data_IF_794944257324
#
_entry.id   IF_794944257324
#
_cell.length_a   1.000
_cell.length_b   1.000
_cell.length_c   1.000
_cell.angle_alpha   90.00
_cell.angle_beta   90.00
_cell.angle_gamma   90.00
#
_symmetry.space_group_name_H-M   'P 1'
#
loop_
_entity.id
_entity.type
_entity.pdbx_description
1 polymer ?
#
# COMPACT_ATOMS: atom_id res chain seq x y z
N UNK A 1 -9.45 -0.27 13.93
CA UNK A 1 -8.27 -0.16 13.48
C UNK A 1 -7.90 -0.22 14.75
N UNK A 2 -7.69 0.28 15.59
CA UNK A 2 -7.40 0.28 17.12
C UNK A 2 -7.75 -1.13 17.70
N UNK A 3 -9.23 -1.57 17.57
CA UNK A 3 -9.96 -2.30 18.18
C UNK A 3 -9.72 -3.78 17.21
N UNK A 4 -8.79 -3.89 15.84
CA UNK A 4 -8.54 -4.93 14.92
C UNK A 4 -7.07 -5.70 15.59
N UNK A 5 -6.57 -4.75 16.06
CA UNK A 5 -5.04 -4.79 16.59
C UNK A 5 -5.08 -5.57 17.98
N UNK A 6 -6.09 -5.10 18.74
CA UNK A 6 -5.75 -5.94 19.72
C UNK A 6 -6.78 -7.20 19.82
N UNK A 7 -7.48 -7.20 19.05
CA UNK A 7 -8.32 -8.43 18.66
C UNK A 7 -7.21 -9.50 18.01
N UNK A 8 -6.87 -9.13 17.51
CA UNK A 8 -5.31 -9.93 16.88
C UNK A 8 -4.63 -10.82 17.79
N UNK A 9 -4.40 -9.96 19.19
CA UNK A 9 -3.58 -10.89 20.23
C UNK A 9 -4.42 -11.80 20.75
N UNK A 10 -5.90 -11.25 20.84
CA UNK A 10 -6.66 -12.24 21.46
C UNK A 10 -7.33 -13.42 20.60
N UNK A 11 -6.96 -13.46 19.23
CA UNK A 11 -7.34 -13.84 18.22
C UNK A 11 -6.10 -15.35 18.00
N UNK A 12 -4.90 -15.15 18.36
CA UNK A 12 -3.73 -16.20 18.76
C UNK A 12 -4.11 -16.68 19.93
N UNK A 13 -4.66 -16.54 20.72
CA UNK A 13 -5.32 -17.03 22.25
C UNK A 13 -6.73 -18.04 22.06
N UNK A 14 -7.15 -17.79 20.81
CA UNK A 14 -8.64 -18.65 20.63
C UNK A 14 -9.86 -17.42 21.01
N UNK A 15 -9.43 -16.20 21.36
CA UNK A 15 -10.37 -15.52 21.64
C UNK A 15 -11.35 -14.77 20.74
N UNK A 16 -11.97 -14.62 20.25
CA UNK A 16 -12.66 -14.06 19.14
C UNK A 16 -13.36 -13.13 19.73
N UNK A 17 -14.06 -12.45 20.67
CA UNK A 17 -15.23 -11.81 21.25
C UNK A 17 -14.30 -10.11 20.48
N UNK A 18 -13.45 -9.85 20.15
CA UNK A 18 -13.00 -8.31 19.60
C UNK A 18 -12.96 -8.65 18.30
N UNK A 19 -13.23 -10.25 17.69
CA UNK A 19 -12.71 -9.86 16.26
C UNK A 19 -13.86 -9.68 15.35
N UNK A 20 -13.27 -8.94 14.30
CA UNK A 20 -13.97 -8.81 13.27
C UNK A 20 -14.39 -9.81 12.15
N UNK A 21 -15.50 -10.54 11.54
CA UNK A 21 -16.05 -11.21 10.53
C UNK A 21 -15.04 -11.24 8.91
N UNK A 22 -14.71 -9.68 9.16
CA UNK A 22 -14.35 -9.08 7.44
C UNK A 22 -13.01 -10.54 7.34
N UNK A 23 -11.94 -10.55 8.68
CA UNK A 23 -10.79 -11.15 8.70
C UNK A 23 -10.76 -12.30 9.26
N UNK A 24 -11.15 -12.82 10.49
CA UNK A 24 -11.57 -13.61 11.28
C UNK A 24 -12.52 -15.00 11.23
N UNK A 25 -12.00 -15.83 10.09
CA UNK A 25 -12.26 -17.05 10.23
C UNK A 25 -13.90 -17.67 11.18
N UNK A 26 -13.30 -17.58 12.54
CA UNK A 26 -14.44 -18.20 13.32
C UNK A 26 -15.62 -17.25 13.12
N UNK A 27 -15.54 -16.19 13.18
CA UNK A 27 -16.77 -15.39 13.33
C UNK A 27 -17.58 -15.76 11.77
N UNK A 28 -16.60 -16.14 10.33
CA UNK A 28 -17.29 -16.20 9.46
C UNK A 28 -17.87 -17.63 9.76
N UNK A 29 -17.67 -18.87 10.21
CA UNK A 29 -17.85 -20.05 9.92
C UNK A 29 -17.34 -20.59 11.29
N UNK A 30 -17.68 -20.65 12.44
CA UNK A 30 -17.21 -21.21 13.65
C UNK A 30 -17.53 -22.76 13.04
N UNK A 31 -17.99 -23.44 12.51
CA UNK A 31 -18.27 -25.18 12.36
C UNK A 31 -16.99 -25.81 11.60
N UNK A 32 -16.32 -24.77 10.44
CA UNK A 32 -15.26 -24.96 9.54
C UNK A 32 -14.07 -24.35 10.13
N UNK A 33 -14.28 -23.52 11.35
CA UNK A 33 -13.07 -23.21 11.70
C UNK A 33 -11.43 -24.15 12.10
N UNK A 34 -10.97 -24.11 11.58
CA UNK A 34 -9.50 -24.90 12.39
C UNK A 34 -8.53 -23.79 12.42
N UNK A 35 -7.90 -23.34 13.66
CA UNK A 35 -6.85 -22.96 13.35
C UNK A 35 -5.60 -23.85 14.03
N UNK A 36 -4.25 -23.95 13.12
CA UNK A 36 -3.51 -24.56 13.00
C UNK A 36 -2.05 -23.47 14.21
N UNK A 37 -2.34 -22.67 14.74
CA UNK A 37 -1.23 -22.05 15.81
C UNK A 37 -2.19 -21.28 16.36
N UNK A 38 -1.92 -21.66 18.17
CA UNK A 38 -2.62 -21.41 19.28
C UNK A 38 -1.43 -21.26 20.28
N UNK A 39 -1.70 -20.21 20.54
CA UNK A 39 -0.49 -19.56 22.07
C UNK A 39 -1.08 -19.71 23.51
N UNK A 40 -0.40 -20.22 24.13
CA UNK A 40 -0.88 -21.01 25.45
C UNK A 40 0.11 -20.16 26.66
N UNK A 41 0.52 -19.76 26.46
CA UNK A 41 1.44 -18.21 27.63
C UNK A 41 1.10 -17.58 27.29
N UNK A 42 0.61 -17.81 28.92
CA UNK A 42 -0.15 -16.24 29.92
C UNK A 42 0.79 -15.22 29.94
N UNK A 43 2.05 -15.52 29.95
CA UNK A 43 2.87 -14.72 30.03
C UNK A 43 3.15 -13.36 28.56
N UNK A 44 3.68 -14.44 27.75
CA UNK A 44 3.48 -13.99 26.22
C UNK A 44 2.49 -13.09 25.82
N UNK A 45 0.90 -13.66 26.22
CA UNK A 45 -0.45 -12.82 25.96
C UNK A 45 -0.12 -11.64 26.83
N UNK A 46 0.41 -11.27 28.04
CA UNK A 46 0.12 -9.90 28.59
C UNK A 46 1.53 -9.00 28.08
N UNK A 47 2.64 -9.68 27.78
CA UNK A 47 3.64 -8.52 26.96
C UNK A 47 2.85 -8.26 25.28
N UNK A 48 2.42 -8.81 24.87
CA UNK A 48 1.51 -8.86 23.95
C UNK A 48 0.44 -7.72 23.70
N UNK A 49 -0.16 -8.08 24.50
CA UNK A 49 -1.19 -7.15 25.08
C UNK A 49 -0.59 -4.94 25.29
N UNK A 50 0.24 -5.71 26.44
CA UNK A 50 1.17 -4.54 26.95
C UNK A 50 2.02 -3.48 25.10
N UNK A 51 2.51 -4.30 24.50
CA UNK A 51 3.01 -3.61 23.37
C UNK A 51 2.05 -3.51 22.32
N UNK A 52 0.86 -3.86 22.31
CA UNK A 52 -0.18 -3.80 21.02
C UNK A 52 -0.86 -2.72 21.74
N UNK A 53 -1.06 -2.42 23.16
CA UNK A 53 -1.49 -1.23 23.93
C UNK A 53 -1.27 0.27 23.95
N UNK A 54 0.28 -0.08 23.92
CA UNK A 54 1.11 1.36 23.35
C UNK A 54 1.03 1.81 22.23
N UNK A 55 0.63 0.90 21.16
CA UNK A 55 0.44 1.29 19.70
C UNK A 55 -0.89 1.55 19.41
N UNK A 56 -2.02 1.29 20.29
CA UNK A 56 -3.24 1.63 20.26
C UNK A 56 -4.15 2.52 21.22
N UNK A 57 -2.43 3.18 21.78
CA UNK A 57 -3.40 4.78 22.29
C UNK A 57 -3.15 5.69 21.83
N UNK A 58 -4.31 6.52 22.18
CA UNK A 58 -5.24 8.05 21.04
C UNK A 58 -4.68 7.97 20.46
N UNK A 59 -3.58 8.98 20.64
CA UNK A 59 -2.57 9.29 19.83
C UNK A 59 -1.86 8.99 18.88
N UNK A 60 -1.26 7.76 19.19
CA UNK A 60 -0.55 6.80 18.13
C UNK A 60 -0.93 5.98 17.64
N UNK A 61 -2.52 5.78 17.46
CA UNK A 61 -3.57 5.45 16.29
C UNK A 61 -3.45 6.17 15.45
N UNK A 62 -3.88 7.65 15.95
CA UNK A 62 -3.87 8.80 14.90
C UNK A 62 -2.46 9.38 14.11
N UNK A 63 -1.30 8.84 14.82
CA UNK A 63 -0.12 8.85 14.20
C UNK A 63 0.03 7.55 12.96
N UNK A 64 -0.22 6.53 13.61
CA UNK A 64 0.03 5.55 12.72
C UNK A 64 -1.09 5.01 11.76
N UNK A 65 -2.60 5.10 11.73
CA UNK A 65 -3.40 5.47 10.88
C UNK A 65 -3.23 5.66 9.45
N UNK A 66 -2.81 6.81 9.19
CA UNK A 66 -2.27 7.35 7.82
C UNK A 66 -0.98 6.38 7.26
N UNK A 67 -0.04 6.26 8.12
CA UNK A 67 1.05 5.17 7.82
C UNK A 67 0.78 3.99 6.95
N UNK A 68 -0.93 3.61 6.95
CA UNK A 68 -0.63 2.48 6.68
C UNK A 68 -0.89 2.15 5.15
N UNK A 69 -1.00 3.12 4.09
CA UNK A 69 -0.41 3.06 2.71
C UNK A 69 0.87 3.13 2.20
N UNK A 70 1.69 1.91 2.93
CA UNK A 70 3.37 1.81 2.38
C UNK A 70 3.41 2.01 1.16
N UNK A 71 2.37 0.94 0.19
CA UNK A 71 2.11 0.70 -1.08
C UNK A 71 2.55 1.48 -2.63
N UNK A 72 2.22 2.97 -1.85
CA UNK A 72 2.44 3.96 -2.73
C UNK A 72 3.74 4.65 -2.20
N UNK A 73 4.31 4.60 -1.51
CA UNK A 73 5.46 4.94 -0.99
C UNK A 73 6.67 4.40 -1.14
N UNK A 74 6.27 3.29 -0.95
CA UNK A 74 6.87 2.11 -1.36
C UNK A 74 7.56 2.27 -2.91
N UNK A 75 6.06 1.82 -3.65
CA UNK A 75 6.60 2.28 -4.96
C UNK A 75 7.14 3.42 -5.51
N UNK A 76 6.88 4.33 -4.80
CA UNK A 76 7.61 5.86 -5.67
C UNK A 76 9.31 5.42 -4.96
N UNK A 77 9.16 5.23 -3.56
CA UNK A 77 11.34 5.12 -3.37
C UNK A 77 11.52 3.74 -4.29
N UNK A 78 10.95 2.79 -4.85
CA UNK A 78 11.38 2.08 -6.03
C UNK A 78 11.76 2.86 -7.18
N UNK A 79 10.65 3.28 -7.35
CA UNK A 79 11.33 4.20 -9.10
C UNK A 79 12.08 4.82 -9.08
N UNK A 80 12.64 5.54 -7.47
CA UNK A 80 13.38 6.68 -7.42
C UNK A 80 14.71 6.02 -7.09
N UNK A 81 14.83 4.58 -6.69
CA UNK A 81 16.09 4.17 -6.41
C UNK A 81 16.24 3.41 -7.75
N UNK A 82 15.57 3.41 -8.81
CA UNK A 82 15.83 2.86 -10.07
C UNK A 82 16.44 3.81 -11.07
N UNK A 83 15.77 5.00 -10.81
CA UNK A 83 16.35 6.31 -11.90
C UNK A 83 17.44 7.48 -10.89
N UNK A 84 17.56 7.32 -9.77
CA UNK A 84 18.14 8.20 -9.22
C UNK A 84 19.42 6.98 -8.11
N UNK A 85 19.97 5.99 -8.26
CA UNK A 85 20.39 4.82 -7.53
C UNK A 85 21.83 5.26 -6.55
N UNK A 86 21.57 5.48 -5.47
CA UNK A 86 22.45 6.29 -4.69
C UNK A 86 24.12 5.15 -4.78
N UNK A 87 24.05 4.12 -5.37
CA UNK A 87 25.17 2.96 -5.27
C UNK A 87 25.77 3.65 -6.26
N UNK A 88 25.16 4.51 -7.33
CA UNK A 88 25.98 4.73 -8.63
C UNK A 88 25.80 6.66 -8.95
N UNK A 89 27.51 7.19 -9.01
CA UNK A 89 27.63 8.56 -9.03
C UNK A 89 27.34 8.90 -10.42
N UNK A 90 26.42 8.81 -10.91
CA UNK A 90 25.98 9.38 -11.73
C UNK A 90 25.98 10.84 -12.54
N UNK A 91 26.72 11.73 -12.07
CA UNK A 91 27.24 13.41 -12.06
C UNK A 91 26.44 13.59 -10.79
N UNK A 92 27.29 15.07 -10.81
CA UNK A 92 27.00 16.02 -9.47
C UNK A 92 25.54 16.54 -9.62
N UNK A 93 25.33 17.43 -8.18
CA UNK A 93 23.98 17.66 -7.52
C UNK A 93 22.92 18.13 -8.86
N UNK A 94 22.68 19.17 -10.04
CA UNK A 94 21.98 19.11 -10.97
C UNK A 94 21.64 17.77 -11.63
N UNK A 95 21.74 16.76 -12.03
CA UNK A 95 21.83 15.56 -12.55
C UNK A 95 21.15 14.92 -11.38
N UNK A 96 21.00 14.99 -10.36
CA UNK A 96 20.06 13.92 -9.32
C UNK A 96 18.86 14.81 -9.21
N UNK A 97 19.22 16.09 -8.96
CA UNK A 97 17.63 16.97 -8.96
C UNK A 97 16.65 16.52 -10.30
N UNK A 98 17.12 16.49 -11.44
CA UNK A 98 16.50 16.42 -12.66
C UNK A 98 16.27 14.98 -12.71
N UNK A 99 16.82 13.48 -11.97
CA UNK A 99 16.34 12.52 -11.59
C UNK A 99 14.86 12.18 -11.30
N UNK A 100 15.15 13.42 -10.01
CA UNK A 100 14.32 13.11 -8.70
C UNK A 100 13.44 13.40 -9.19
N UNK A 101 12.92 14.66 -10.46
CA UNK A 101 11.80 15.64 -10.87
C UNK A 101 11.31 14.66 -11.76
N UNK A 102 11.88 14.16 -12.27
CA UNK A 102 10.91 13.46 -13.74
C UNK A 102 10.88 11.63 -13.03
N UNK A 103 11.42 11.39 -11.56
CA UNK A 103 10.95 10.74 -11.11
C UNK A 103 9.27 11.00 -10.30
N UNK A 104 9.16 11.97 -9.80
CA UNK A 104 8.05 12.52 -9.52
C UNK A 104 7.17 12.56 -10.94
N UNK A 105 7.08 13.45 -11.34
CA UNK A 105 6.45 13.94 -12.67
C UNK A 105 6.12 12.18 -13.40
N UNK A 106 7.11 11.37 -13.61
CA UNK A 106 6.42 9.72 -13.93
C UNK A 106 5.71 9.20 -12.89
N UNK A 107 5.90 9.57 -11.64
CA UNK A 107 4.55 8.98 -10.86
C UNK A 107 3.60 9.14 -11.15
N UNK A 108 2.97 10.96 -11.24
CA UNK A 108 1.82 11.47 -11.12
C UNK A 108 1.52 11.33 -12.66
N UNK A 109 1.79 11.81 -13.78
CA UNK A 109 1.06 11.79 -14.93
C UNK A 109 1.64 10.86 -16.27
N UNK A 110 2.36 9.15 -15.31
CA UNK A 110 3.23 7.80 -16.19
C UNK A 110 4.27 9.00 -17.02
N UNK A 111 4.51 7.68 -18.64
CA UNK A 111 5.52 8.14 -19.53
C UNK A 111 5.51 9.31 -20.49
N UNK A 112 3.84 9.97 -19.87
CA UNK A 112 3.42 11.20 -20.73
C UNK A 112 4.29 12.41 -20.15
N UNK A 113 5.15 12.38 -19.28
CA UNK A 113 6.16 13.54 -18.97
C UNK A 113 7.11 13.28 -19.86
N UNK A 114 7.82 13.08 -20.90
CA UNK A 114 8.51 12.36 -21.34
C UNK A 114 8.53 13.29 -22.94
N UNK A 115 7.10 13.33 -23.06
CA UNK A 115 6.81 13.97 -24.49
C UNK A 115 6.71 15.82 -24.35
N UNK A 116 5.86 15.72 -22.39
CA UNK A 116 6.13 17.47 -22.23
C UNK A 116 7.29 17.86 -22.29
N UNK A 117 8.52 17.13 -21.27
CA UNK A 117 9.88 17.80 -21.47
C UNK A 117 10.21 17.79 -22.71
N UNK A 118 10.38 16.80 -24.07
CA UNK A 118 10.76 17.00 -25.21
C UNK A 118 10.08 18.32 -25.66
N UNK A 119 8.79 18.78 -25.38
CA UNK A 119 7.92 19.90 -26.34
C UNK A 119 8.60 20.86 -26.01
N UNK A 120 8.72 21.03 -24.36
CA UNK A 120 9.34 22.18 -23.94
C UNK A 120 11.13 22.16 -24.04
N UNK A 121 11.89 21.23 -24.50
CA UNK A 121 12.55 21.40 -25.35
C UNK A 121 12.90 21.87 -26.79
N UNK A 122 11.69 22.09 -27.30
CA UNK A 122 11.61 22.61 -28.90
C UNK A 122 11.90 20.99 -29.81
N UNK A 123 11.96 20.03 -28.98
CA UNK A 123 11.99 18.80 -29.74
C UNK A 123 10.84 18.23 -29.96
N UNK A 124 10.79 17.25 -31.47
CA UNK A 124 9.60 16.50 -31.36
C UNK A 124 10.00 15.06 -30.59
N UNK A 125 8.98 14.88 -29.52
CA UNK A 125 8.36 13.40 -28.49
C UNK A 125 8.71 12.40 -30.05
N UNK A 126 8.97 12.41 -31.10
CA UNK A 126 8.63 11.12 -31.86
C UNK A 126 7.11 10.14 -31.54
N UNK A 127 7.27 9.37 -32.93
CA UNK A 127 5.76 8.63 -32.70
C UNK A 127 6.20 7.27 -32.11
N UNK A 128 7.76 7.06 -31.99
CA UNK A 128 7.53 5.62 -30.39
C UNK A 128 7.31 6.31 -29.28
N UNK A 129 7.92 7.12 -28.58
CA UNK A 129 7.38 7.44 -27.43
C UNK A 129 6.07 7.81 -27.20
N UNK A 130 5.61 8.23 -28.23
CA UNK A 130 3.80 8.63 -28.28
C UNK A 130 2.96 7.33 -28.06
N UNK A 131 3.47 6.78 -28.73
CA UNK A 131 2.81 5.22 -28.75
C UNK A 131 2.95 4.43 -27.67
N UNK A 132 4.26 4.42 -26.96
CA UNK A 132 4.54 3.75 -25.68
C UNK A 132 3.71 4.85 -24.51
N UNK A 133 3.59 6.20 -24.64
CA UNK A 133 3.08 6.76 -23.71
C UNK A 133 1.63 6.38 -23.41
N UNK A 134 1.02 6.29 -24.63
CA UNK A 134 -0.25 6.12 -24.81
C UNK A 134 -0.54 4.64 -24.15
N UNK A 135 0.25 3.62 -24.79
CA UNK A 135 0.05 2.37 -24.39
C UNK A 135 0.07 1.72 -22.28
N UNK A 136 0.92 2.90 -22.10
CA UNK A 136 1.71 2.64 -20.49
C UNK A 136 0.52 3.39 -19.70
N UNK A 137 -0.25 4.52 -20.48
CA UNK A 137 -1.41 5.12 -20.03
C UNK A 137 -2.61 4.44 -19.80
N UNK A 138 -2.87 3.78 -20.80
CA UNK A 138 -4.37 2.46 -20.92
C UNK A 138 -3.98 1.35 -20.11
N UNK A 139 -2.54 1.10 -19.74
CA UNK A 139 -2.27 -0.13 -18.82
C UNK A 139 -2.69 0.62 -17.40
N UNK A 140 -1.56 1.81 -16.93
CA UNK A 140 -2.71 2.49 -16.07
C UNK A 140 -4.09 2.43 -15.47
N UNK A 141 -4.71 3.15 -16.68
CA UNK A 141 -6.39 3.21 -16.36
C UNK A 141 -6.61 2.19 -15.84
N UNK A 142 -6.75 0.52 -16.59
CA UNK A 142 -7.21 -0.38 -16.56
C UNK A 142 -6.93 -0.39 -15.50
N UNK A 143 -5.62 -1.05 -14.21
CA UNK A 143 -5.09 -1.01 -13.43
C UNK A 143 -5.58 -0.50 -12.26
N UNK A 144 -6.24 0.94 -12.28
CA UNK A 144 -6.50 1.71 -11.29
C UNK A 144 -8.49 1.28 -11.37
N UNK A 145 -9.10 1.05 -12.55
CA UNK A 145 -10.35 0.71 -12.24
C UNK A 145 -10.10 -0.74 -12.01
N UNK A 146 -9.17 -1.45 -11.61
CA UNK A 146 -9.30 -3.10 -11.45
C UNK A 146 -9.54 -3.27 -9.63
N UNK A 147 -8.32 -2.22 -9.51
CA UNK A 147 -8.47 -1.63 -8.20
C UNK A 147 -9.52 -1.09 -7.65
N UNK A 148 -10.26 -0.32 -8.05
CA UNK A 148 -11.49 0.19 -7.65
C UNK A 148 -12.45 -0.93 -7.97
N UNK A 149 -12.52 -1.46 -8.96
CA UNK A 149 -14.01 -2.55 -9.03
C UNK A 149 -13.22 -3.66 -8.16
N UNK A 150 -12.20 -4.13 -7.58
CA UNK A 150 -11.65 -5.15 -6.31
C UNK A 150 -12.45 -4.38 -4.98
N UNK A 151 -11.95 -3.11 -5.00
CA UNK A 151 -12.72 -2.40 -3.75
C UNK A 151 -14.16 -2.11 -3.49
N UNK A 152 -14.66 -1.63 -4.53
CA UNK A 152 -15.88 -1.99 -4.45
C UNK A 152 -16.65 -3.52 -4.85
N UNK A 153 -16.16 -4.70 -4.92
CA UNK A 153 -16.99 -5.64 -4.79
C UNK A 153 -16.43 -6.22 -3.22
N UNK A 154 -14.85 -5.56 -2.85
CA UNK A 154 -15.30 -5.71 -1.54
C UNK A 154 -15.99 -5.10 -0.52
N UNK A 155 -16.77 -4.04 -0.95
CA UNK A 155 -17.54 -3.31 -0.42
C UNK A 155 -19.25 -3.64 -0.41
N UNK A 156 -19.48 -3.98 -1.51
CA UNK A 156 -21.23 -4.53 -1.92
C UNK A 156 -20.93 -6.16 -1.42
N UNK A 157 -19.85 -6.61 -1.13
CA UNK A 157 -19.87 -8.14 -0.32
C UNK A 157 -20.23 -7.91 0.88
N UNK A 158 -19.50 -6.60 1.77
CA UNK A 158 -20.06 -6.04 3.36
C UNK A 158 -21.16 -5.00 3.09
N UNK A 159 -21.96 -4.88 1.89
CA UNK A 159 -23.26 -4.39 2.43
C UNK A 159 -24.55 -5.08 2.01
N UNK A 160 -24.28 -6.55 1.17
CA UNK A 160 -24.86 -7.38 1.04
C UNK A 160 -24.97 -8.34 2.01
N UNK A 161 -24.82 -8.12 3.35
CA UNK A 161 -24.17 -8.98 4.23
C UNK A 161 -24.87 -8.45 5.73
N UNK A 162 -24.90 -7.15 5.97
CA UNK A 162 -26.19 -6.40 6.60
C UNK A 162 -27.21 -7.22 6.47
#
# INVERSE_FOLDING_TARGET
MGNDLKASVLHLYKEHYLCNKKWCSYKRNPDKYRTTVSLTSLSLRQKLAEIVGEYTSGDNIEKIAPCASTKEVECFHSMLANKAPKAKHLCSSTSLECRVDCTVAQKNISYGYISQVYEECGISPGKINEKLSEKLAVKRKLKMITRIQQKINGENYVENRL
#
